data_IF_123522163659
#
_entry.id   IF_123522163659
#
_cell.length_a   1.000
_cell.length_b   1.000
_cell.length_c   1.000
_cell.angle_alpha   90.00
_cell.angle_beta   90.00
_cell.angle_gamma   90.00
#
_symmetry.space_group_name_H-M   'P 1'
#
loop_
_entity.id
_entity.type
_entity.pdbx_description
1 polymer ?
#
# COMPACT_ATOMS: atom_id res chain seq x y z
N UNK A 1 3.02 11.73 -3.51
CA UNK A 1 2.60 9.70 -2.99
C UNK A 1 2.74 9.85 -4.19
N UNK A 2 3.30 8.70 -5.28
CA UNK A 2 3.10 7.85 -6.12
C UNK A 2 2.18 7.04 -5.92
N UNK A 3 1.16 6.91 -6.65
CA UNK A 3 -0.23 6.01 -6.75
C UNK A 3 0.37 4.55 -7.66
N UNK A 4 1.00 3.77 -6.44
CA UNK A 4 0.98 2.54 -7.20
C UNK A 4 -0.26 1.63 -7.91
N UNK A 5 -1.86 1.69 -7.40
CA UNK A 5 -2.56 0.73 -7.82
C UNK A 5 -3.69 1.34 -7.37
N UNK A 6 -4.83 1.21 -8.12
CA UNK A 6 -6.22 2.09 -7.73
C UNK A 6 -7.41 0.78 -8.28
N UNK A 7 -8.37 0.24 -7.05
CA UNK A 7 -9.45 -0.59 -6.77
C UNK A 7 -10.31 -0.49 -6.45
N UNK A 8 -11.54 -0.84 -6.68
CA UNK A 8 -12.94 -0.57 -5.92
C UNK A 8 -12.98 0.42 -5.10
N UNK A 9 -12.48 1.39 -5.31
CA UNK A 9 -12.51 3.06 -4.90
C UNK A 9 -11.45 3.27 -4.03
N UNK A 10 -10.44 2.33 -4.10
CA UNK A 10 -8.93 2.35 -2.84
C UNK A 10 -7.93 2.93 -3.65
N UNK A 11 -7.71 4.25 -2.86
CA UNK A 11 -6.36 4.12 -3.82
C UNK A 11 -5.08 3.33 -2.71
N UNK A 12 -4.06 2.93 -3.58
CA UNK A 12 -2.71 2.35 -3.00
C UNK A 12 -1.53 3.23 -2.85
N UNK A 13 -1.31 3.86 -2.67
CA UNK A 13 0.53 5.15 -2.39
C UNK A 13 1.45 4.90 -1.75
N UNK A 14 2.80 5.27 -2.45
CA UNK A 14 3.95 4.84 -1.12
C UNK A 14 4.74 6.14 -0.90
N UNK A 15 6.37 6.31 -0.52
CA UNK A 15 6.07 7.80 -0.33
C UNK A 15 7.94 7.52 -0.09
N UNK A 16 8.14 8.30 -1.12
CA UNK A 16 10.01 8.29 -1.45
C UNK A 16 10.92 8.63 0.28
N UNK A 17 10.16 9.12 1.67
CA UNK A 17 11.14 9.63 2.01
C UNK A 17 10.63 8.90 3.49
N UNK A 18 9.44 8.02 3.19
CA UNK A 18 9.54 7.81 4.70
C UNK A 18 10.25 6.71 5.80
N UNK A 19 10.47 7.27 6.53
CA UNK A 19 11.29 6.73 7.61
C UNK A 19 10.60 5.64 8.48
N UNK A 20 10.78 4.05 8.33
CA UNK A 20 10.07 3.10 8.74
C UNK A 20 10.36 1.25 8.58
N UNK A 21 9.67 0.88 9.40
CA UNK A 21 9.58 -0.56 8.52
C UNK A 21 8.48 -0.56 7.35
N UNK A 22 8.79 -1.37 5.96
CA UNK A 22 8.30 -1.05 4.61
C UNK A 22 6.64 -1.31 5.47
N UNK A 23 6.24 -0.27 4.31
CA UNK A 23 4.65 -0.15 4.27
C UNK A 23 4.13 0.48 3.39
N UNK A 24 2.78 0.42 2.87
CA UNK A 24 1.94 1.73 1.65
C UNK A 24 0.92 2.06 2.67
N UNK A 25 0.02 3.34 2.03
CA UNK A 25 -1.10 3.82 2.64
C UNK A 25 -2.59 3.58 1.51
N UNK A 26 -3.06 3.37 2.17
CA UNK A 26 -4.46 3.22 1.56
C UNK A 26 -5.87 3.85 2.07
N UNK A 27 -6.10 4.55 0.85
CA UNK A 27 -7.19 5.47 1.42
C UNK A 27 -8.48 5.03 0.69
N UNK A 28 -9.52 4.64 1.08
CA UNK A 28 -10.87 4.49 0.85
C UNK A 28 -11.67 5.78 1.61
N UNK A 29 -12.56 6.60 0.53
CA UNK A 29 -13.35 7.73 1.01
C UNK A 29 -12.78 8.26 1.72
N UNK A 30 -12.76 8.92 3.02
CA UNK A 30 -12.79 9.30 4.17
C UNK A 30 -11.92 8.84 4.68
N UNK A 31 -11.69 7.12 4.55
CA UNK A 31 -11.12 6.41 5.65
C UNK A 31 -9.53 6.61 5.48
N UNK A 32 -8.33 6.41 5.89
CA UNK A 32 -6.63 6.08 5.84
C UNK A 32 -5.90 5.28 6.17
N UNK A 33 -5.45 4.06 6.16
CA UNK A 33 -4.62 3.20 7.02
C UNK A 33 -3.47 3.28 6.14
N UNK A 34 -2.49 3.09 7.07
CA UNK A 34 -0.85 2.38 6.75
C UNK A 34 -0.74 1.02 7.22
N UNK A 35 -0.31 0.30 5.91
CA UNK A 35 -0.35 -1.11 6.06
C UNK A 35 1.11 -1.82 6.17
N UNK A 36 1.32 -2.53 6.75
CA UNK A 36 3.07 -2.92 6.79
C UNK A 36 2.94 -4.13 5.74
N UNK A 37 3.79 -4.21 5.34
CA UNK A 37 3.79 -4.77 3.94
C UNK A 37 4.53 -6.59 4.52
N UNK A 38 5.19 -6.50 5.72
CA UNK A 38 5.95 -7.99 6.06
C UNK A 38 4.78 -8.34 6.91
N UNK A 39 3.99 -8.20 7.76
CA UNK A 39 3.57 -8.81 8.91
C UNK A 39 1.55 -8.26 8.26
N UNK A 40 1.58 -7.43 7.18
CA UNK A 40 0.04 -7.00 6.43
C UNK A 40 -0.94 -6.72 7.67
N UNK A 41 -0.57 -5.91 8.42
CA UNK A 41 -1.39 -5.22 9.39
C UNK A 41 -1.52 -3.91 9.45
N UNK A 42 -2.49 -3.33 9.78
CA UNK A 42 -2.70 -1.63 10.27
C UNK A 42 -1.55 -1.34 11.19
N UNK A 43 -0.48 -0.20 10.44
CA UNK A 43 0.29 0.12 11.78
C UNK A 43 -0.36 1.44 12.25
N UNK A 44 -1.05 2.24 11.67
CA UNK A 44 -1.94 3.64 11.91
C UNK A 44 -3.18 3.23 11.09
N UNK A 45 -4.35 4.09 11.35
CA UNK A 45 -5.94 4.44 10.31
C UNK A 45 -6.63 3.32 10.98
N UNK A 46 -7.19 3.39 10.37
CA UNK A 46 -8.55 2.25 9.77
C UNK A 46 -9.19 2.34 8.29
N UNK A 47 -9.66 1.25 7.82
CA UNK A 47 -10.41 0.91 6.90
C UNK A 47 -11.67 0.41 7.72
N UNK A 48 -12.73 0.62 7.02
CA UNK A 48 -13.88 -0.02 6.91
C UNK A 48 -13.30 -1.79 6.63
N UNK A 49 -13.89 -2.36 8.03
CA UNK A 49 -13.62 -3.83 7.25
C UNK A 49 -13.69 -4.92 6.01
N UNK A 50 -14.81 -4.43 4.92
CA UNK A 50 -14.75 -4.99 3.71
C UNK A 50 -13.12 -4.43 2.67
N UNK A 51 -12.97 -2.74 3.07
CA UNK A 51 -11.78 -2.03 2.25
C UNK A 51 -10.79 -3.08 2.67
N UNK A 52 -10.68 -2.84 4.25
CA UNK A 52 -9.95 -3.74 4.53
C UNK A 52 -8.75 -4.79 4.12
N UNK A 53 -10.18 -6.21 4.01
CA UNK A 53 -10.02 -6.90 3.43
C UNK A 53 -9.52 -7.13 2.02
N UNK A 54 -10.21 -6.38 0.90
CA UNK A 54 -9.15 -6.01 0.03
C UNK A 54 -8.11 -5.23 0.08
N UNK A 55 -8.18 -4.62 0.22
CA UNK A 55 -6.34 -4.18 -0.09
C UNK A 55 -4.99 -5.16 0.92
N UNK A 56 -5.77 -6.16 1.75
CA UNK A 56 -4.93 -7.22 2.60
C UNK A 56 -4.78 -8.38 1.53
N UNK A 57 -6.05 -8.92 0.85
CA UNK A 57 -5.93 -10.06 -0.25
C UNK A 57 -5.07 -9.40 -1.39
N UNK A 58 -5.49 -7.93 -2.10
CA UNK A 58 -4.38 -7.21 -2.69
C UNK A 58 -2.92 -7.13 -2.07
N UNK A 59 -2.76 -6.90 -0.95
CA UNK A 59 -1.01 -6.97 -0.32
C UNK A 59 -0.66 -8.67 -0.41
N UNK A 60 -1.16 -9.26 -0.43
CA UNK A 60 -0.50 -10.96 -0.14
C UNK A 60 -0.25 -11.16 -1.44
N UNK A 61 -0.63 -11.37 -2.95
CA UNK A 61 -0.42 -11.37 -3.84
C UNK A 61 0.44 -10.45 -4.53
N UNK A 62 0.87 -9.34 -4.23
CA UNK A 62 1.65 -8.52 -4.45
C UNK A 62 2.81 -7.85 -4.12
N UNK A 63 3.14 -8.56 -2.86
CA UNK A 63 4.06 -8.10 -1.72
C UNK A 63 5.68 -8.27 -2.02
N UNK A 64 5.81 -9.41 -3.23
CA UNK A 64 7.29 -9.14 -3.47
C UNK A 64 7.05 -7.71 -4.31
N UNK A 65 6.27 -7.33 -5.18
CA UNK A 65 6.06 -6.38 -5.69
C UNK A 65 6.73 -4.63 -4.66
N UNK A 66 5.50 -5.09 -4.14
CA UNK A 66 5.48 -4.06 -2.91
C UNK A 66 7.01 -3.82 -1.99
N UNK A 67 7.78 -4.72 -1.65
CA UNK A 67 9.11 -4.67 -1.53
C UNK A 67 9.90 -3.92 -2.09
N UNK A 68 9.84 -4.70 -3.58
CA UNK A 68 10.48 -3.78 -4.67
C UNK A 68 10.29 -2.19 -4.64
N UNK A 69 9.46 -1.97 -4.54
CA UNK A 69 9.09 -0.33 -4.68
C UNK A 69 8.78 0.32 -3.66
N UNK A 70 9.29 -0.42 -2.54
CA UNK A 70 9.52 0.24 -1.20
C UNK A 70 11.00 0.51 -1.20
N UNK A 71 11.92 -0.38 -1.52
CA UNK A 71 13.39 -0.03 -1.83
C UNK A 71 14.06 1.05 -3.28
N UNK A 72 12.47 0.75 -4.09
CA UNK A 72 12.91 2.34 -4.98
C UNK A 72 12.44 3.12 -4.25
N UNK A 73 11.35 3.66 -3.77
CA UNK A 73 10.92 4.70 -2.82
C UNK A 73 12.49 5.12 -1.94
N UNK A 74 12.49 4.36 -1.51
CA UNK A 74 13.51 4.43 -0.18
C UNK A 74 15.41 5.52 -0.93
N UNK A 75 15.70 4.72 -2.16
CA UNK A 75 16.83 5.17 -2.99
C UNK A 75 15.97 6.66 -4.41
N UNK A 76 15.16 7.30 -3.49
CA UNK A 76 14.49 8.46 -4.22
C UNK A 76 14.21 7.93 -5.82
N UNK A 77 13.54 6.74 -5.75
CA UNK A 77 13.29 6.63 -7.49
C UNK A 77 11.89 6.29 -7.67
N UNK A 78 11.01 6.18 -8.74
CA UNK A 78 10.04 6.39 -9.02
C UNK A 78 9.22 4.64 -8.68
N UNK A 79 8.77 4.60 -8.15
CA UNK A 79 8.15 3.17 -7.55
C UNK A 79 7.13 3.01 -9.02
N UNK A 80 6.98 1.15 -9.09
CA UNK A 80 6.14 0.84 -10.41
C UNK A 80 4.73 0.79 -10.48
N UNK A 81 4.22 0.60 -11.20
CA UNK A 81 2.38 0.74 -11.28
C UNK A 81 2.72 -1.28 -10.81
N UNK A 82 1.70 -1.68 -10.10
CA UNK A 82 1.27 -2.61 -9.60
C UNK A 82 -0.09 -2.91 -10.03
N UNK A 83 -0.60 -3.81 -10.82
CA UNK A 83 -1.66 -4.40 -10.96
C UNK A 83 -2.90 -4.58 -9.53
N UNK A 84 -4.75 -4.15 -10.47
CA UNK A 84 -4.99 -3.62 -9.48
C UNK A 84 -6.11 -5.05 -8.66
N UNK A 85 -6.44 -5.34 -7.83
CA UNK A 85 -7.08 -6.27 -7.60
C UNK A 85 -7.97 -6.44 -8.50
N UNK A 86 -8.79 -7.83 -8.98
CA UNK A 86 -9.76 -8.33 -10.18
C UNK A 86 -10.90 -9.11 -9.24
#
# INVERSE_FOLDING_TARGET
>A
MPTISVFFGIVVQMFWREHGPPHFHATYGEYEAIIDIRELRVMRGHLPRRALALVLEWAVTNRDSLMEDWELCRQLKPPNPIPPLE
#
